data_IF_107209565559
#
_entry.id   IF_107209565559
#
_cell.length_a   1.000
_cell.length_b   1.000
_cell.length_c   1.000
_cell.angle_alpha   90.00
_cell.angle_beta   90.00
_cell.angle_gamma   90.00
#
_symmetry.space_group_name_H-M   'P 1'
#
loop_
_entity.id
_entity.type
_entity.pdbx_description
1 polymer ?
#
# COMPACT_ATOMS: atom_id res chain seq x y z
N UNK A 1 -57.16 9.99 -5.53
CA UNK A 1 -57.24 8.61 -6.89
C UNK A 1 -55.09 8.53 -7.21
N UNK A 2 -54.57 9.98 -7.25
CA UNK A 2 -53.85 10.28 -8.16
C UNK A 2 -52.12 9.86 -7.15
N UNK A 3 -52.68 9.49 -5.69
CA UNK A 3 -51.31 9.01 -4.76
C UNK A 3 -51.58 7.43 -5.01
N UNK A 4 -52.01 6.69 -5.63
CA UNK A 4 -51.76 5.24 -5.44
C UNK A 4 -51.22 4.86 -6.90
N UNK A 5 -52.04 6.06 -7.89
CA UNK A 5 -50.91 5.07 -9.39
C UNK A 5 -49.47 5.75 -9.38
N UNK A 6 -49.37 7.01 -8.19
CA UNK A 6 -47.74 7.25 -8.64
C UNK A 6 -47.22 6.49 -7.36
N UNK A 7 -47.57 5.63 -6.51
CA UNK A 7 -46.91 4.64 -5.44
C UNK A 7 -46.57 3.59 -6.63
N UNK A 8 -47.34 2.71 -6.84
CA UNK A 8 -47.33 1.78 -8.13
C UNK A 8 -46.00 2.17 -8.98
N UNK A 9 -46.17 3.35 -9.47
CA UNK A 9 -44.86 3.96 -10.32
C UNK A 9 -43.56 3.48 -9.54
N UNK A 10 -43.71 3.76 -8.55
CA UNK A 10 -42.58 3.87 -7.99
C UNK A 10 -41.80 2.54 -7.37
N UNK A 11 -42.94 1.69 -7.62
CA UNK A 11 -42.65 0.38 -6.93
C UNK A 11 -42.14 -0.34 -8.32
N UNK A 12 -42.94 -0.18 -9.15
CA UNK A 12 -42.14 -0.60 -10.98
C UNK A 12 -40.32 -0.29 -10.94
N UNK A 13 -40.25 1.04 -10.78
CA UNK A 13 -39.17 1.78 -10.68
C UNK A 13 -37.71 1.11 -10.48
N UNK A 14 -38.74 0.75 -9.41
CA UNK A 14 -37.26 0.12 -7.77
C UNK A 14 -37.14 -1.38 -8.41
N UNK A 15 -37.97 -2.63 -8.61
CA UNK A 15 -38.34 -3.83 -9.40
C UNK A 15 -37.12 -3.50 -10.42
N UNK A 16 -37.66 -2.45 -11.36
CA UNK A 16 -36.39 -2.30 -12.44
C UNK A 16 -35.31 -1.97 -12.46
N UNK A 17 -34.60 -1.37 -11.43
CA UNK A 17 -33.54 -0.67 -10.89
C UNK A 17 -32.76 -1.81 -10.10
N UNK A 18 -33.33 -3.22 -9.53
CA UNK A 18 -32.87 -4.33 -8.89
C UNK A 18 -32.19 -5.31 -9.71
N UNK A 19 -32.91 -5.26 -11.29
CA UNK A 19 -32.76 -6.34 -12.49
C UNK A 19 -31.83 -5.43 -12.87
N UNK A 20 -30.58 -4.71 -12.85
CA UNK A 20 -29.65 -4.69 -13.66
C UNK A 20 -28.72 -5.99 -13.59
N UNK A 21 -28.94 -7.12 -14.59
CA UNK A 21 -28.08 -7.98 -14.88
C UNK A 21 -26.52 -7.75 -14.59
N UNK A 22 -25.79 -8.42 -13.68
CA UNK A 22 -24.50 -8.09 -13.48
C UNK A 22 -24.24 -9.15 -14.61
N UNK A 23 -23.60 -7.78 -16.04
CA UNK A 23 -22.91 -9.04 -16.97
C UNK A 23 -21.58 -9.92 -16.22
N UNK A 24 -21.54 -10.76 -15.69
CA UNK A 24 -20.41 -11.82 -15.18
C UNK A 24 -19.86 -11.52 -17.15
N UNK A 25 -19.13 -10.91 -16.62
CA UNK A 25 -17.91 -11.06 -17.73
C UNK A 25 -16.93 -12.63 -17.73
N UNK A 26 -16.72 -13.21 -18.47
CA UNK A 26 -15.82 -14.38 -18.27
C UNK A 26 -14.73 -14.46 -18.00
N UNK A 27 -14.27 -15.34 -17.47
CA UNK A 27 -13.02 -15.76 -16.33
C UNK A 27 -11.38 -15.09 -17.11
N UNK A 28 -11.36 -15.41 -18.18
CA UNK A 28 -10.39 -14.72 -19.34
C UNK A 28 -10.80 -13.79 -19.71
N UNK A 29 -11.44 -12.38 -19.65
CA UNK A 29 -11.84 -11.81 -19.88
C UNK A 29 -11.52 -10.67 -18.62
N UNK A 30 -11.38 -11.48 -17.73
CA UNK A 30 -11.63 -10.33 -16.42
C UNK A 30 -9.35 -9.73 -16.55
N UNK A 31 -9.80 -8.71 -15.78
CA UNK A 31 -8.42 -7.65 -15.41
C UNK A 31 -7.90 -8.61 -14.75
N UNK A 32 -6.43 -8.93 -15.21
CA UNK A 32 -5.29 -9.57 -14.22
C UNK A 32 -5.16 -9.16 -12.63
N UNK A 33 -5.80 -9.86 -11.65
CA UNK A 33 -5.51 -9.48 -10.33
C UNK A 33 -3.92 -10.22 -10.34
N UNK A 34 -3.61 -8.70 -9.21
CA UNK A 34 -2.08 -9.01 -8.93
C UNK A 34 -1.88 -9.08 -7.06
N UNK A 35 -1.48 -10.01 -6.71
CA UNK A 35 -1.30 -9.67 -4.88
C UNK A 35 -0.16 -8.42 -4.92
N UNK A 36 -1.02 -7.81 -3.68
CA UNK A 36 -0.22 -6.58 -2.95
C UNK A 36 0.20 -6.70 -1.86
N UNK A 37 1.55 -6.15 -1.85
CA UNK A 37 2.04 -6.59 -0.48
C UNK A 37 2.72 -4.72 0.06
N UNK A 38 2.62 -5.10 1.00
CA UNK A 38 3.11 -3.73 2.44
C UNK A 38 4.73 -3.52 2.04
N UNK A 39 5.29 -2.55 2.10
CA UNK A 39 6.77 -2.84 2.33
C UNK A 39 6.70 -1.53 3.25
N UNK A 40 7.53 -1.55 4.50
CA UNK A 40 7.90 -0.78 5.69
C UNK A 40 9.13 -0.28 5.75
N UNK A 41 9.61 0.60 5.79
CA UNK A 41 11.11 1.06 5.95
C UNK A 41 10.69 1.85 6.65
N UNK A 42 11.99 1.72 7.94
CA UNK A 42 12.14 2.86 8.93
C UNK A 42 13.59 2.81 9.01
N UNK A 43 13.71 4.25 8.52
CA UNK A 43 15.39 4.52 8.39
C UNK A 43 15.40 6.38 9.45
N UNK A 44 16.47 6.03 9.66
CA UNK A 44 16.85 7.92 10.10
C UNK A 44 16.14 9.13 9.57
N UNK A 45 16.03 10.17 9.90
CA UNK A 45 15.29 11.06 9.55
C UNK A 45 15.79 11.74 8.06
N UNK A 46 14.80 12.25 7.42
CA UNK A 46 15.38 12.68 6.22
C UNK A 46 16.02 11.95 5.25
N UNK A 47 16.00 10.26 4.86
CA UNK A 47 16.23 9.40 4.37
C UNK A 47 14.91 8.94 3.32
N UNK A 48 14.07 9.11 3.82
CA UNK A 48 12.48 8.94 2.65
C UNK A 48 12.51 8.87 1.62
N UNK A 49 13.57 10.67 1.08
CA UNK A 49 13.57 10.43 -0.29
C UNK A 49 14.46 9.50 -0.99
N UNK A 50 15.44 9.22 -0.77
CA UNK A 50 16.10 8.03 -1.55
C UNK A 50 15.24 7.07 -1.51
N UNK A 51 14.55 6.06 -0.18
CA UNK A 51 14.00 5.47 -0.62
C UNK A 51 12.42 5.32 -1.46
N UNK A 52 12.27 6.28 -1.42
CA UNK A 52 10.37 7.10 -2.27
C UNK A 52 11.16 6.52 -3.64
N UNK A 53 12.07 7.50 -4.21
CA UNK A 53 12.62 7.46 -5.42
C UNK A 53 13.07 6.24 -5.97
N UNK A 54 13.97 5.35 -5.08
CA UNK A 54 14.43 3.85 -5.44
C UNK A 54 13.11 3.36 -5.34
N UNK A 55 12.55 3.29 -4.77
CA UNK A 55 11.27 2.21 -4.60
C UNK A 55 10.24 2.63 -5.85
N UNK A 56 9.85 4.11 -6.50
CA UNK A 56 9.28 4.21 -7.30
C UNK A 56 9.69 3.94 -8.29
N UNK A 57 11.58 4.06 -8.72
CA UNK A 57 12.38 3.17 -10.41
C UNK A 57 11.60 1.48 -10.21
N UNK A 58 11.56 0.51 -8.94
CA UNK A 58 11.47 -0.23 -9.00
C UNK A 58 9.89 -0.84 -9.15
N UNK A 59 8.89 -0.08 -9.06
CA UNK A 59 7.25 -0.31 -9.67
C UNK A 59 6.44 0.11 -7.85
N UNK A 60 6.78 0.95 -7.36
CA UNK A 60 6.40 1.23 -5.93
C UNK A 60 5.08 2.09 -6.37
N UNK A 61 3.98 1.51 -5.90
CA UNK A 61 2.57 2.43 -6.50
C UNK A 61 2.01 3.66 -5.48
N UNK A 62 2.52 3.52 -4.82
CA UNK A 62 2.51 4.47 -3.50
C UNK A 62 2.97 4.32 -2.16
N UNK A 63 3.98 5.53 -2.04
CA UNK A 63 4.73 5.83 -0.98
C UNK A 63 4.05 6.87 -0.07
N UNK A 64 4.14 6.83 1.27
CA UNK A 64 3.72 7.06 2.74
C UNK A 64 5.00 7.36 3.59
N UNK A 65 5.24 9.02 4.15
CA UNK A 65 6.22 9.23 5.12
C UNK A 65 5.38 9.37 6.09
N UNK A 66 6.02 8.41 7.36
CA UNK A 66 5.73 9.14 8.77
C UNK A 66 6.52 9.39 9.20
N UNK A 67 6.25 10.81 10.56
CA UNK A 67 7.61 11.06 11.20
C UNK A 67 7.36 10.27 12.31
N UNK A 68 8.16 9.55 12.93
CA UNK A 68 8.44 9.20 14.34
C UNK A 68 9.32 9.36 14.99
N UNK A 69 9.76 8.96 16.56
CA UNK A 69 10.59 9.02 17.83
C UNK A 69 10.89 7.66 17.99
N UNK A 70 11.71 6.81 17.77
CA UNK A 70 12.43 5.91 18.60
C UNK A 70 13.06 6.06 19.98
N UNK A 71 12.31 5.32 20.77
CA UNK A 71 12.68 5.16 21.91
C UNK A 71 13.29 4.12 22.62
N UNK A 72 14.49 3.38 21.90
CA UNK A 72 15.11 1.89 21.86
C UNK A 72 15.57 2.01 23.37
N UNK A 73 15.48 0.54 23.60
CA UNK A 73 16.20 0.47 24.90
C UNK A 73 18.07 0.26 24.96
N UNK A 74 18.83 1.12 25.49
CA UNK A 74 19.99 0.96 25.26
C UNK A 74 20.81 -0.30 24.72
N UNK A 75 20.80 -1.69 24.90
CA UNK A 75 20.87 -2.76 24.48
C UNK A 75 20.73 -2.67 22.66
N UNK A 76 19.74 -2.12 22.28
CA UNK A 76 19.36 -2.21 21.02
C UNK A 76 20.29 -1.39 20.37
N UNK A 77 20.27 0.19 20.85
CA UNK A 77 20.69 1.28 20.42
C UNK A 77 22.33 0.63 19.82
N UNK A 78 22.64 0.12 20.30
CA UNK A 78 24.31 -0.72 20.46
C UNK A 78 24.31 -1.36 18.87
N UNK A 79 23.58 -2.51 19.06
CA UNK A 79 23.14 -3.57 18.37
C UNK A 79 23.10 -2.88 16.72
N UNK A 80 21.91 -2.05 16.88
CA UNK A 80 21.43 -1.41 15.43
C UNK A 80 21.75 -0.39 15.04
N UNK A 81 22.75 0.57 16.28
CA UNK A 81 23.20 1.97 15.45
C UNK A 81 22.38 2.86 15.36
N UNK A 82 21.17 2.43 16.29
CA UNK A 82 19.99 3.75 15.98
C UNK A 82 20.37 4.76 17.21
N UNK A 83 21.31 5.28 17.03
CA UNK A 83 21.71 6.70 17.96
C UNK A 83 20.86 7.54 18.13
N UNK A 84 20.03 8.24 16.54
CA UNK A 84 19.20 9.06 16.35
C UNK A 84 17.73 8.59 16.42
N UNK A 85 17.20 9.44 17.34
CA UNK A 85 15.63 8.94 17.68
C UNK A 85 14.72 9.60 17.18
N UNK A 86 14.78 10.27 15.75
CA UNK A 86 14.83 11.01 14.80
C UNK A 86 14.17 10.02 13.67
N UNK A 87 13.11 9.57 13.10
CA UNK A 87 13.19 8.31 11.95
C UNK A 87 12.08 8.70 11.17
N UNK A 88 12.02 8.16 10.08
CA UNK A 88 11.03 8.13 8.61
C UNK A 88 10.63 6.83 8.60
N UNK A 89 9.04 6.84 8.57
CA UNK A 89 8.87 5.57 8.90
C UNK A 89 8.16 5.58 7.13
N UNK A 90 8.65 4.91 6.21
CA UNK A 90 8.18 4.75 4.79
C UNK A 90 7.24 3.58 4.53
N UNK A 91 5.62 4.16 4.37
CA UNK A 91 4.92 2.73 3.97
C UNK A 91 4.76 2.82 2.46
N UNK A 92 4.99 1.73 1.53
CA UNK A 92 5.23 1.74 0.25
C UNK A 92 4.02 0.20 -0.21
N UNK A 93 3.42 0.54 -1.04
CA UNK A 93 2.18 -0.23 -1.30
C UNK A 93 2.61 -0.42 -2.45
N UNK A 94 2.95 -1.86 -3.07
CA UNK A 94 3.69 -2.36 -4.32
C UNK A 94 2.97 -3.47 -4.77
N UNK A 95 2.80 -4.06 -6.06
CA UNK A 95 2.38 -5.97 -5.99
C UNK A 95 3.53 -6.53 -5.56
N UNK A 96 3.39 -7.52 -5.19
CA UNK A 96 4.04 -8.88 -4.11
C UNK A 96 5.42 -9.06 -5.55
N UNK A 97 5.08 -9.09 -6.36
CA UNK A 97 6.42 -9.14 -7.45
C UNK A 97 7.55 -8.31 -7.20
N UNK A 98 7.66 -7.46 -6.77
CA UNK A 98 8.68 -6.46 -6.70
C UNK A 98 8.94 -6.34 -5.39
N UNK A 99 8.86 -6.89 -4.11
CA UNK A 99 8.90 -6.76 -3.15
C UNK A 99 10.56 -6.71 -2.49
N UNK A 100 11.45 -8.26 -3.33
CA UNK A 100 12.58 -8.68 -2.97
C UNK A 100 13.38 -7.68 -3.57
N UNK A 101 12.79 -6.94 -4.70
CA UNK A 101 14.12 -5.96 -5.10
C UNK A 101 14.34 -4.83 -4.32
N UNK A 102 12.69 -4.24 -3.50
CA UNK A 102 12.88 -3.50 -2.66
C UNK A 102 13.52 -3.32 -1.62
N UNK A 103 13.28 -4.79 -0.94
CA UNK A 103 14.29 -5.23 0.21
C UNK A 103 15.66 -5.04 -0.27
N UNK A 104 15.55 -5.75 -1.07
CA UNK A 104 17.63 -5.96 -1.42
C UNK A 104 18.21 -4.70 -1.59
N UNK A 105 17.00 -3.69 -2.38
CA UNK A 105 17.92 -1.96 -2.34
C UNK A 105 18.49 -1.32 -0.98
N UNK A 106 16.68 -1.80 -0.24
CA UNK A 106 17.25 -1.23 1.14
C UNK A 106 18.59 -2.14 1.97
N UNK A 107 18.49 -2.95 1.89
CA UNK A 107 19.41 -3.39 2.56
C UNK A 107 20.95 -2.92 2.01
N UNK A 108 20.47 -3.29 0.93
CA UNK A 108 22.26 -2.41 -0.46
C UNK A 108 22.78 -0.95 0.78
N UNK A 109 21.24 -0.08 0.40
CA UNK A 109 21.29 1.64 1.42
C UNK A 109 22.25 1.33 2.76
N UNK A 110 21.25 0.36 3.91
CA UNK A 110 21.88 0.19 4.89
C UNK A 110 23.27 -0.09 5.00
N UNK A 111 23.46 -1.00 4.30
CA UNK A 111 25.22 -1.29 4.25
C UNK A 111 25.99 -0.06 3.74
N UNK A 112 25.84 0.79 3.02
CA UNK A 112 27.02 1.58 2.57
C UNK A 112 26.60 2.97 2.88
N UNK A 113 25.59 3.36 3.64
CA UNK A 113 25.48 4.69 4.08
C UNK A 113 25.08 4.18 5.54
N UNK A 114 25.82 5.27 6.36
CA UNK A 114 26.23 5.18 7.42
C UNK A 114 24.70 5.66 8.56
N UNK A 115 24.58 7.15 7.66
CA UNK A 115 23.24 8.15 8.23
C UNK A 115 21.90 7.10 7.62
N UNK A 116 21.77 6.21 6.79
CA UNK A 116 20.33 5.36 6.56
C UNK A 116 20.31 4.49 7.24
N UNK A 117 20.96 4.13 7.96
CA UNK A 117 20.91 2.90 9.05
C UNK A 117 19.34 2.85 9.81
N UNK A 118 18.61 2.01 9.49
CA UNK A 118 17.48 1.36 9.63
C UNK A 118 17.10 -0.42 9.40
N UNK A 119 15.59 -0.39 9.20
CA UNK A 119 14.82 -2.25 8.80
C UNK A 119 14.20 -2.09 7.74
N UNK A 120 14.18 -2.63 7.22
CA UNK A 120 12.95 -2.67 6.06
C UNK A 120 12.25 -4.19 5.78
N UNK A 121 11.16 -4.11 6.29
CA UNK A 121 10.21 -5.35 6.04
C UNK A 121 9.10 -5.60 5.18
N UNK A 122 8.62 -6.52 5.03
CA UNK A 122 7.00 -6.78 4.16
C UNK A 122 6.13 -7.39 4.84
N UNK A 123 4.66 -6.83 4.43
CA UNK A 123 3.49 -7.62 4.62
C UNK A 123 2.89 -7.81 3.52
N UNK A 124 2.33 -9.07 3.30
CA UNK A 124 1.21 -9.18 1.81
C UNK A 124 -0.13 -8.61 3.05
N UNK A 125 -0.60 -7.84 1.57
CA UNK A 125 -2.21 -7.27 1.62
C UNK A 125 -2.97 -8.52 1.68
N UNK A 126 -3.86 -8.61 2.35
CA UNK A 126 -4.63 -9.83 2.56
C UNK A 126 -5.91 -9.37 1.45
N UNK A 127 -6.38 -8.21 1.61
CA UNK A 127 -7.73 -7.49 1.17
C UNK A 127 -7.73 -6.09 1.13
N UNK A 128 -8.31 -5.71 -0.38
CA UNK A 128 -8.26 -4.33 -0.66
C UNK A 128 -10.05 -4.18 -0.84
N UNK A 129 -10.35 -3.48 -0.61
CA UNK A 129 -11.88 -2.73 -0.59
C UNK A 129 -12.10 -1.57 -1.67
N UNK A 130 -12.70 -1.50 -2.60
CA UNK A 130 -12.75 -0.94 -3.32
C UNK A 130 -11.93 -1.09 -5.19
N UNK A 131 -12.62 -1.29 -6.09
CA UNK A 131 -12.18 -1.65 -7.59
C UNK A 131 -11.19 -0.31 -7.70
N UNK A 132 -11.34 0.56 -7.92
CA UNK A 132 -10.67 1.91 -8.81
C UNK A 132 -9.72 1.90 -7.64
N UNK A 133 -9.70 1.92 -6.03
CA UNK A 133 -8.35 1.89 -5.42
C UNK A 133 -7.69 0.64 -5.43
N UNK A 134 -8.00 -0.35 -6.10
CA UNK A 134 -7.15 -1.60 -6.47
C UNK A 134 -6.53 -1.27 -7.35
N UNK A 135 -7.36 -0.63 -9.11
CA UNK A 135 -5.92 -0.20 -10.46
C UNK A 135 -5.02 0.55 -10.19
N UNK A 136 -5.92 1.83 -8.67
CA UNK A 136 -4.49 2.61 -8.73
C UNK A 136 -3.16 2.19 -7.87
N UNK A 137 -3.04 0.91 -7.15
CA UNK A 137 -2.84 0.43 -6.17
C UNK A 137 -1.41 -0.74 -6.84
N UNK A 138 -2.50 -1.15 -7.97
CA UNK A 138 -1.54 -2.26 -8.51
C UNK A 138 -1.44 -2.20 -10.40
#
# INVERSE_FOLDING_TARGET
MSLFKNRFKLTEQRKNASQKKVETVPFDQREKVYPLSMVVTICNRHQDLFFIDKYAELGASLSLTLYAYSNPPEDIVSLLGFVNTKKDILITITRSEYVDSMLEAAKNRFLVSSEAKGIAFSLPISGVAGINSYKFLA
#
